data_IF_853788367109
#
_entry.id   IF_853788367109
#
_cell.length_a   1.000
_cell.length_b   1.000
_cell.length_c   1.000
_cell.angle_alpha   90.00
_cell.angle_beta   90.00
_cell.angle_gamma   90.00
#
_symmetry.space_group_name_H-M   'P 1'
#
loop_
_entity.id
_entity.type
_entity.pdbx_description
1 polymer ?
#
# COMPACT_ATOMS: atom_id res chain seq x y z
N UNK A 1 -15.34 -18.69 -0.35
CA UNK A 1 -14.10 -18.07 -0.21
C UNK A 1 -13.49 -19.39 -0.68
N UNK A 2 -11.56 -18.98 -0.94
CA UNK A 2 -10.76 -19.86 -0.34
C UNK A 2 -10.10 -20.21 1.00
N UNK A 3 -10.15 -21.24 1.28
CA UNK A 3 -9.79 -21.45 2.60
C UNK A 3 -8.25 -22.16 2.24
N UNK A 4 -7.53 -21.87 3.35
CA UNK A 4 -5.87 -22.02 3.87
C UNK A 4 -5.60 -22.83 5.10
N UNK A 5 -5.44 -24.24 5.04
CA UNK A 5 -4.81 -24.65 6.64
C UNK A 5 -3.04 -24.39 6.41
N UNK A 6 -2.69 -24.19 7.35
CA UNK A 6 -1.46 -23.58 7.16
C UNK A 6 -0.93 -24.81 8.65
N UNK A 7 -0.17 -25.43 8.54
CA UNK A 7 0.26 -26.65 9.21
C UNK A 7 1.83 -26.41 9.57
N UNK A 8 1.81 -27.24 10.73
CA UNK A 8 3.36 -27.82 11.34
C UNK A 8 4.11 -26.27 11.85
N UNK A 9 3.36 -25.38 12.12
CA UNK A 9 3.42 -23.86 12.69
C UNK A 9 4.22 -23.93 14.23
N UNK A 10 5.89 -23.47 14.25
CA UNK A 10 6.53 -23.63 15.45
C UNK A 10 5.17 -22.82 16.79
N UNK A 11 5.30 -23.83 17.96
CA UNK A 11 4.52 -23.12 18.91
C UNK A 11 4.46 -21.79 19.71
N UNK A 12 5.93 -21.78 19.30
CA UNK A 12 6.71 -20.02 20.08
C UNK A 12 6.29 -18.99 18.29
N UNK A 13 5.78 -19.26 17.75
CA UNK A 13 5.43 -18.58 17.15
C UNK A 13 4.13 -18.28 16.98
N UNK A 14 3.41 -19.43 17.33
CA UNK A 14 2.01 -19.17 17.08
C UNK A 14 1.19 -18.48 18.15
N UNK A 15 2.23 -18.99 19.06
CA UNK A 15 2.00 -18.62 20.82
C UNK A 15 2.14 -16.58 20.12
N UNK A 16 3.18 -16.11 19.53
CA UNK A 16 3.48 -14.44 19.21
C UNK A 16 2.78 -14.02 18.76
N UNK A 17 2.09 -14.66 17.60
CA UNK A 17 1.24 -13.97 16.60
C UNK A 17 -0.38 -13.97 17.42
N UNK A 18 -0.34 -14.92 18.55
CA UNK A 18 -1.32 -14.91 19.41
C UNK A 18 -1.74 -13.56 20.28
N UNK A 19 -0.37 -13.07 20.40
CA UNK A 19 -0.27 -12.03 21.59
C UNK A 19 -0.49 -11.15 20.93
N UNK A 20 -0.07 -10.80 19.53
CA UNK A 20 -0.13 -9.45 18.38
C UNK A 20 -1.93 -9.40 18.02
N UNK A 21 -2.40 -10.44 18.09
CA UNK A 21 -3.51 -10.62 17.72
C UNK A 21 -4.87 -9.93 19.11
N UNK A 22 -4.26 -10.38 20.24
CA UNK A 22 -4.88 -10.10 21.41
C UNK A 22 -4.88 -8.16 21.31
N UNK A 23 -3.52 -8.00 21.69
CA UNK A 23 -3.20 -6.51 21.55
C UNK A 23 -4.34 -5.58 21.01
N UNK A 24 -4.00 -6.46 19.47
CA UNK A 24 -5.40 -5.75 18.70
C UNK A 24 -6.66 -6.02 18.83
N UNK A 25 -6.61 -6.30 19.76
CA UNK A 25 -8.59 -6.56 19.80
C UNK A 25 -9.06 -7.73 19.14
N UNK A 26 -8.55 -8.37 18.04
CA UNK A 26 -8.58 -9.22 16.68
C UNK A 26 -8.30 -10.41 16.95
N UNK A 27 -9.46 -11.37 16.23
CA UNK A 27 -8.87 -12.60 16.39
C UNK A 27 -7.72 -12.85 15.35
N UNK A 28 -7.16 -14.59 16.26
CA UNK A 28 -5.91 -14.85 15.13
C UNK A 28 -6.64 -14.83 13.55
N UNK A 29 -7.47 -15.12 13.62
CA UNK A 29 -8.17 -15.35 11.61
C UNK A 29 -8.07 -14.05 10.83
N UNK A 30 -8.99 -13.28 11.74
CA UNK A 30 -8.41 -11.62 11.02
C UNK A 30 -7.30 -11.09 11.05
N UNK A 31 -6.58 -11.38 11.93
CA UNK A 31 -5.05 -10.63 11.98
C UNK A 31 -4.47 -11.36 11.20
N UNK A 32 -4.43 -13.13 10.57
CA UNK A 32 -3.50 -13.44 9.87
C UNK A 32 -4.50 -13.30 8.48
N UNK A 33 -5.54 -13.14 8.66
CA UNK A 33 -6.44 -12.40 6.89
C UNK A 33 -5.60 -11.51 6.46
N UNK A 34 -5.58 -10.64 7.55
CA UNK A 34 -5.24 -8.83 7.22
C UNK A 34 -3.70 -8.55 6.98
N UNK A 35 -2.89 -9.35 7.35
CA UNK A 35 -1.56 -9.94 7.05
C UNK A 35 -1.22 -10.34 5.77
N UNK A 36 -2.56 -11.49 5.52
CA UNK A 36 -1.90 -12.11 3.64
C UNK A 36 -2.31 -10.94 2.88
N UNK A 37 -3.31 -9.93 3.25
CA UNK A 37 -4.14 -8.89 2.29
C UNK A 37 -3.20 -8.19 2.36
N UNK A 38 -2.07 -7.52 3.31
CA UNK A 38 -1.14 -6.98 3.23
C UNK A 38 0.30 -7.37 2.45
N UNK A 39 0.18 -8.75 2.98
CA UNK A 39 1.88 -9.08 1.89
C UNK A 39 1.31 -9.41 0.29
N UNK A 40 -0.04 -9.74 0.67
CA UNK A 40 -0.29 -9.41 -1.39
C UNK A 40 -0.42 -8.23 -1.83
N UNK A 41 -0.64 -7.25 -1.69
CA UNK A 41 -0.14 -5.58 -1.57
C UNK A 41 1.02 -5.07 -2.16
N UNK A 42 1.79 -5.60 -1.44
CA UNK A 42 3.32 -5.78 -1.23
C UNK A 42 3.77 -6.55 -2.23
N UNK A 43 3.34 -8.02 -2.84
CA UNK A 43 3.86 -8.33 -3.61
C UNK A 43 3.37 -7.62 -5.35
N UNK A 44 1.81 -7.31 -4.70
CA UNK A 44 1.61 -6.52 -6.41
C UNK A 44 2.09 -5.11 -6.52
N UNK A 45 2.86 -4.35 -5.27
CA UNK A 45 3.54 -2.87 -5.70
C UNK A 45 5.07 -3.60 -6.27
N UNK A 46 5.36 -4.61 -5.53
CA UNK A 46 6.92 -4.81 -6.05
C UNK A 46 6.51 -5.76 -7.80
N UNK A 47 5.86 -6.15 -7.85
CA UNK A 47 5.75 -6.58 -9.40
C UNK A 47 5.47 -5.41 -10.58
N UNK A 48 4.76 -4.00 -9.92
CA UNK A 48 4.53 -3.00 -10.39
C UNK A 48 5.93 -2.23 -10.89
N UNK A 49 6.73 -2.16 -9.90
CA UNK A 49 7.51 -1.89 -9.97
C UNK A 49 8.80 -2.01 -10.59
N UNK A 50 8.74 -3.69 -10.52
CA UNK A 50 9.59 -4.55 -11.63
C UNK A 50 9.29 -3.95 -13.09
N UNK A 51 8.06 -4.42 -13.41
CA UNK A 51 7.65 -3.92 -14.63
C UNK A 51 7.91 -2.55 -15.63
N UNK A 52 7.90 -1.72 -14.29
CA UNK A 52 7.76 -0.02 -14.29
C UNK A 52 9.76 0.40 -14.74
N UNK A 53 10.12 -0.16 -14.19
CA UNK A 53 11.88 -0.75 -14.49
C UNK A 53 12.22 -0.81 -15.71
N UNK A 54 11.87 -2.23 -16.10
CA UNK A 54 12.48 -2.79 -17.36
C UNK A 54 11.65 -2.04 -18.58
N UNK A 55 10.25 -0.77 -18.49
CA UNK A 55 9.94 -0.13 -19.38
C UNK A 55 10.98 1.09 -19.22
N UNK A 56 11.65 1.07 -18.38
CA UNK A 56 12.49 2.54 -18.07
C UNK A 56 13.68 2.37 -18.29
N UNK A 57 14.05 0.98 -18.19
CA UNK A 57 15.32 0.27 -18.81
C UNK A 57 16.17 1.09 -19.89
N UNK A 58 17.15 1.80 -19.87
CA UNK A 58 17.89 2.42 -21.01
C UNK A 58 17.25 3.51 -21.59
N UNK A 59 16.22 4.11 -20.70
CA UNK A 59 15.46 5.42 -20.68
C UNK A 59 16.36 6.22 -20.17
N UNK A 60 16.35 7.64 -20.88
CA UNK A 60 17.06 9.17 -20.13
C UNK A 60 16.39 9.10 -18.39
N UNK A 61 16.76 9.92 -17.51
CA UNK A 61 16.48 10.45 -16.31
C UNK A 61 15.43 12.12 -16.65
N UNK A 62 14.62 12.08 -16.52
CA UNK A 62 13.83 13.01 -16.52
C UNK A 62 15.01 14.36 -15.59
N UNK A 63 15.41 15.59 -16.44
CA UNK A 63 15.76 16.61 -15.87
C UNK A 63 15.11 16.69 -14.77
N UNK A 64 15.90 17.06 -13.79
CA UNK A 64 15.28 17.76 -12.31
C UNK A 64 14.66 18.63 -12.03
N UNK A 65 14.86 20.03 -13.03
CA UNK A 65 13.50 20.94 -13.56
C UNK A 65 12.26 20.67 -13.61
N UNK A 66 12.63 19.60 -15.08
CA UNK A 66 11.07 19.41 -15.60
C UNK A 66 10.46 18.79 -14.06
N UNK A 67 11.71 17.70 -13.47
CA UNK A 67 10.50 17.15 -12.22
C UNK A 67 10.27 17.61 -11.44
N UNK A 68 10.82 18.94 -11.20
CA UNK A 68 10.50 19.56 -10.05
C UNK A 68 8.97 20.10 -10.73
N UNK A 69 9.10 21.05 -11.74
CA UNK A 69 7.80 21.79 -12.36
C UNK A 69 6.56 21.25 -12.48
N UNK A 70 6.42 19.32 -12.92
CA UNK A 70 5.66 18.64 -12.93
C UNK A 70 4.74 18.53 -11.77
N UNK A 71 5.80 18.28 -10.53
CA UNK A 71 5.74 18.08 -9.26
C UNK A 71 4.38 19.20 -8.37
N UNK A 72 5.21 20.57 -8.85
CA UNK A 72 4.94 21.52 -8.55
C UNK A 72 3.27 21.74 -9.06
N UNK A 73 3.64 21.74 -10.26
CA UNK A 73 1.90 21.06 -11.11
C UNK A 73 0.81 20.32 -10.55
N UNK A 74 1.12 19.31 -10.31
CA UNK A 74 0.15 18.84 -9.50
C UNK A 74 0.10 18.81 -8.16
N UNK A 75 0.59 19.12 -7.21
CA UNK A 75 0.41 20.12 -5.97
C UNK A 75 -0.43 21.29 -5.79
N UNK A 76 -0.77 22.31 -6.78
CA UNK A 76 -1.45 22.90 -7.00
C UNK A 76 -2.47 22.69 -7.58
N UNK A 77 -2.51 21.72 -8.59
CA UNK A 77 -3.96 20.83 -8.76
C UNK A 77 -4.97 20.34 -7.52
N UNK A 78 -3.48 19.56 -6.42
CA UNK A 78 -4.40 18.91 -5.58
C UNK A 78 -5.15 20.45 -4.56
N UNK A 79 -4.59 21.09 -3.97
CA UNK A 79 -5.02 22.49 -3.68
C UNK A 79 -6.14 22.93 -4.43
N UNK A 80 -6.05 23.52 -5.26
CA UNK A 80 -7.58 23.98 -6.51
C UNK A 80 -8.38 23.05 -6.28
N UNK A 81 -8.22 21.93 -6.02
CA UNK A 81 -8.86 20.56 -5.74
C UNK A 81 -10.04 20.53 -4.63
N UNK A 82 -8.63 21.14 -3.19
CA UNK A 82 -9.06 21.03 -2.23
C UNK A 82 -9.92 22.48 -1.58
N UNK A 83 -9.95 23.72 -2.29
CA UNK A 83 -10.65 25.20 -2.21
C UNK A 83 -11.87 24.58 -3.24
N UNK A 84 -11.99 24.21 -4.23
CA UNK A 84 -13.52 23.87 -4.71
C UNK A 84 -14.33 22.69 -3.77
N UNK A 85 -13.49 21.95 -3.43
CA UNK A 85 -14.56 21.09 -2.37
C UNK A 85 -14.97 21.51 -0.74
N UNK A 86 -14.16 22.78 -0.26
CA UNK A 86 -14.11 23.53 0.64
C UNK A 86 -14.96 24.33 0.57
N UNK A 87 -15.10 25.50 -0.67
CA UNK A 87 -16.49 26.36 -1.04
C UNK A 87 -17.41 25.87 -2.04
N UNK A 88 -17.85 24.28 -1.85
CA UNK A 88 -18.88 24.13 -2.29
C UNK A 88 -20.42 24.39 -1.39
N UNK A 89 -20.71 25.04 -1.72
CA UNK A 89 -22.64 25.18 -1.25
C UNK A 89 -22.92 23.81 -0.64
N UNK A 90 -23.53 23.56 0.26
CA UNK A 90 -24.28 22.45 0.75
C UNK A 90 -25.61 22.76 -0.18
N UNK A 91 -25.94 21.30 -0.44
CA UNK A 91 -27.41 21.14 -1.13
C UNK A 91 -28.65 22.01 -0.01
#
# INVERSE_FOLDING_TARGET
MPNVLIRDVPDDDLDQIRSAAAERGTSLQSYLRDAVHAQAAYLRRQAALARTAERLDGRPEVPADERRAVLDAIADGHSERADRLINRPAP
#
